data_IF_885976523761
#
_entry.id   IF_885976523761
#
_cell.length_a   1.000
_cell.length_b   1.000
_cell.length_c   1.000
_cell.angle_alpha   90.00
_cell.angle_beta   90.00
_cell.angle_gamma   90.00
#
_symmetry.space_group_name_H-M   'P 1'
#
loop_
_entity.id
_entity.type
_entity.pdbx_description
1 polymer ?
#
# COMPACT_ATOMS: atom_id res chain seq x y z
N UNK A 1 -9.48 -12.26 -3.74
CA UNK A 1 -9.94 -13.58 -4.37
C UNK A 1 -11.76 -13.10 -4.51
N UNK A 2 -11.73 -13.21 -5.50
CA UNK A 2 -13.39 -12.75 -6.22
C UNK A 2 -14.34 -13.74 -5.38
N UNK A 3 -15.06 -12.92 -5.04
CA UNK A 3 -16.24 -13.45 -3.64
C UNK A 3 -17.50 -14.57 -4.62
N UNK A 4 -17.65 -15.28 -3.86
CA UNK A 4 -18.53 -16.24 -5.26
C UNK A 4 -19.19 -17.12 -4.37
N UNK A 5 -20.63 -16.72 -4.87
CA UNK A 5 -21.92 -17.68 -3.68
C UNK A 5 -21.76 -19.38 -4.19
N UNK A 6 -22.06 -20.19 -3.48
CA UNK A 6 -22.14 -21.63 -3.26
C UNK A 6 -23.52 -22.15 -3.22
N UNK A 7 -24.38 -22.54 -4.38
CA UNK A 7 -25.63 -22.62 -3.64
C UNK A 7 -25.63 -23.79 -3.30
N UNK A 8 -25.01 -24.59 -2.50
CA UNK A 8 -24.94 -25.76 -1.58
C UNK A 8 -23.85 -25.72 -0.59
N UNK A 9 -23.03 -24.73 -0.46
CA UNK A 9 -22.07 -24.20 1.21
C UNK A 9 -22.52 -22.62 1.28
N UNK A 10 -23.36 -23.25 2.25
CA UNK A 10 -23.57 -21.90 3.17
C UNK A 10 -22.23 -21.38 4.04
N UNK A 11 -21.40 -22.15 3.93
CA UNK A 11 -20.21 -21.51 5.08
C UNK A 11 -19.02 -20.77 3.98
N UNK A 12 -19.27 -20.66 2.22
CA UNK A 12 -18.03 -20.57 0.93
C UNK A 12 -18.61 -19.02 0.92
N UNK A 13 -19.24 -18.52 1.96
CA UNK A 13 -19.38 -16.69 2.11
C UNK A 13 -19.59 -16.00 3.52
N UNK A 14 -18.72 -16.60 4.48
CA UNK A 14 -18.93 -15.96 5.51
C UNK A 14 -19.08 -14.25 6.08
N UNK A 15 -18.51 -13.92 5.14
CA UNK A 15 -18.47 -12.37 5.33
C UNK A 15 -20.07 -12.08 4.88
N UNK A 16 -20.59 -12.23 3.70
CA UNK A 16 -21.67 -12.06 3.37
C UNK A 16 -22.73 -12.61 4.13
N UNK A 17 -22.93 -13.30 5.09
CA UNK A 17 -23.76 -14.15 6.04
C UNK A 17 -23.70 -13.65 7.17
N UNK A 18 -22.87 -13.14 7.66
CA UNK A 18 -22.53 -11.94 8.68
C UNK A 18 -23.23 -10.57 8.51
N UNK A 19 -23.00 -10.30 7.10
CA UNK A 19 -23.74 -8.68 6.74
C UNK A 19 -25.13 -9.29 6.39
N UNK A 20 -25.38 -10.02 6.11
CA UNK A 20 -27.28 -10.26 6.01
C UNK A 20 -27.60 -10.28 7.79
N UNK A 21 -26.96 -10.93 8.79
CA UNK A 21 -27.55 -10.96 9.98
C UNK A 21 -27.78 -9.73 10.75
N UNK A 22 -26.31 -8.75 10.04
CA UNK A 22 -26.33 -7.48 10.92
C UNK A 22 -27.12 -6.77 10.14
N UNK A 23 -27.52 -6.50 9.04
CA UNK A 23 -28.54 -5.89 8.67
C UNK A 23 -30.09 -6.27 8.49
N UNK A 24 -30.37 -7.35 9.12
CA UNK A 24 -31.61 -7.67 9.40
C UNK A 24 -31.65 -7.32 11.22
N UNK A 25 -30.57 -7.67 11.79
CA UNK A 25 -30.64 -6.83 13.18
C UNK A 25 -30.99 -5.43 13.48
N UNK A 26 -30.16 -4.99 12.67
CA UNK A 26 -30.47 -3.69 12.75
C UNK A 26 -31.72 -3.24 12.44
N UNK A 27 -32.49 -3.93 11.31
CA UNK A 27 -34.22 -3.19 10.97
C UNK A 27 -35.11 -3.87 11.72
N UNK A 28 -34.67 -5.07 12.10
CA UNK A 28 -35.61 -5.98 13.08
C UNK A 28 -35.40 -6.64 14.35
N UNK A 29 -34.09 -6.32 14.55
CA UNK A 29 -33.81 -7.00 15.87
C UNK A 29 -33.93 -8.17 15.95
N UNK A 30 -33.53 -9.72 16.53
CA UNK A 30 -33.06 -10.68 16.72
C UNK A 30 -34.05 -11.81 16.38
N UNK A 31 -33.83 -12.74 15.15
CA UNK A 31 -34.83 -13.60 14.47
C UNK A 31 -35.02 -14.37 15.69
N UNK A 32 -36.73 -14.11 16.55
CA UNK A 32 -36.61 -15.13 17.55
C UNK A 32 -38.19 -15.85 16.58
N UNK A 33 -37.96 -17.27 16.39
CA UNK A 33 -39.28 -18.24 16.42
C UNK A 33 -39.27 -19.28 17.26
N UNK A 34 -40.17 -18.88 18.22
CA UNK A 34 -40.63 -19.88 19.27
C UNK A 34 -39.74 -20.05 20.22
N UNK A 35 -38.38 -19.06 20.24
CA UNK A 35 -38.08 -19.45 21.39
C UNK A 35 -35.78 -19.87 21.01
N UNK A 36 -36.51 -20.40 19.62
CA UNK A 36 -35.11 -20.01 18.35
C UNK A 36 -34.91 -19.53 17.70
N UNK A 37 -33.55 -18.84 18.09
CA UNK A 37 -32.78 -17.70 17.50
C UNK A 37 -32.08 -17.96 16.31
N UNK A 38 -32.61 -18.71 14.83
CA UNK A 38 -31.71 -18.81 13.71
C UNK A 38 -31.21 -17.58 13.50
N UNK A 39 -29.94 -17.74 12.66
CA UNK A 39 -29.23 -17.13 11.27
C UNK A 39 -29.97 -16.18 10.80
N UNK A 40 -30.63 -15.16 10.45
CA UNK A 40 -31.24 -14.42 9.22
C UNK A 40 -30.78 -15.40 8.06
N UNK A 41 -29.51 -14.96 7.55
CA UNK A 41 -28.37 -15.84 6.61
C UNK A 41 -28.93 -16.87 6.21
N UNK A 42 -29.00 -17.70 7.52
CA UNK A 42 -29.03 -19.68 7.34
C UNK A 42 -31.05 -19.71 6.85
N UNK A 43 -31.20 -18.84 7.33
CA UNK A 43 -32.74 -19.00 7.01
C UNK A 43 -33.04 -18.52 5.73
N UNK A 44 -32.84 -17.66 5.01
CA UNK A 44 -32.78 -17.05 4.12
C UNK A 44 -32.11 -18.26 2.77
N UNK A 45 -30.82 -18.75 2.92
CA UNK A 45 -29.98 -19.41 2.34
C UNK A 45 -30.92 -20.91 2.12
N UNK A 46 -31.67 -21.60 3.34
CA UNK A 46 -32.16 -22.62 3.27
C UNK A 46 -33.57 -22.89 2.64
N UNK A 47 -34.58 -21.63 2.99
CA UNK A 47 -35.67 -21.73 2.56
C UNK A 47 -36.11 -20.13 1.43
N UNK A 48 -35.07 -19.36 0.89
CA UNK A 48 -35.44 -18.65 -0.39
C UNK A 48 -33.89 -18.29 -0.98
N UNK A 49 -33.43 -19.26 -1.29
CA UNK A 49 -32.35 -19.27 -2.30
C UNK A 49 -32.40 -17.94 -3.36
N UNK A 50 -33.46 -17.96 -3.84
CA UNK A 50 -33.52 -16.84 -5.02
C UNK A 50 -33.31 -15.53 -4.05
N UNK A 51 -33.76 -15.00 -3.02
CA UNK A 51 -33.82 -13.93 -2.42
C UNK A 51 -32.33 -14.03 -1.39
N UNK A 52 -31.67 -14.49 -1.17
CA UNK A 52 -30.36 -14.88 -0.62
C UNK A 52 -29.28 -14.44 -1.99
N UNK A 53 -29.64 -15.26 -3.19
CA UNK A 53 -28.19 -14.38 -4.45
C UNK A 53 -29.10 -12.92 -4.70
N UNK A 54 -30.78 -13.04 -4.64
CA UNK A 54 -30.56 -11.48 -5.20
C UNK A 54 -30.22 -10.37 -4.28
N UNK A 55 -29.69 -10.54 -2.69
CA UNK A 55 -29.25 -9.33 -1.60
C UNK A 55 -27.90 -9.55 -1.82
N UNK A 56 -27.29 -10.18 -2.55
CA UNK A 56 -25.76 -10.29 -3.29
C UNK A 56 -24.93 -9.52 -3.76
N UNK A 57 -25.92 -9.05 -4.42
CA UNK A 57 -25.34 -7.45 -5.44
C UNK A 57 -24.95 -6.63 -4.60
N UNK A 58 -26.10 -6.51 -3.65
CA UNK A 58 -26.07 -5.27 -2.50
C UNK A 58 -25.14 -5.27 -1.79
N UNK A 59 -24.72 -6.47 -1.16
CA UNK A 59 -23.08 -6.70 -0.29
C UNK A 59 -21.93 -6.38 -1.00
N UNK A 60 -22.05 -6.78 -2.41
CA UNK A 60 -21.07 -6.64 -3.26
C UNK A 60 -20.50 -5.16 -3.82
N UNK A 61 -21.68 -4.36 -3.67
CA UNK A 61 -22.13 -2.65 -3.75
C UNK A 61 -21.02 -1.75 -2.45
N UNK A 62 -22.11 -2.39 -1.46
CA UNK A 62 -21.60 -2.04 -0.05
C UNK A 62 -20.31 -2.13 0.67
N UNK A 63 -19.72 -3.09 -0.23
CA UNK A 63 -18.24 -4.00 -0.09
C UNK A 63 -17.56 -2.88 -0.52
N UNK A 64 -17.32 -2.69 -2.13
CA UNK A 64 -16.66 -2.10 -3.01
C UNK A 64 -17.25 -0.44 -2.48
N UNK A 65 -17.95 0.15 -1.82
CA UNK A 65 -17.90 1.37 -1.27
C UNK A 65 -17.17 1.61 -0.05
N UNK A 66 -16.71 0.55 0.86
CA UNK A 66 -16.53 0.50 2.01
C UNK A 66 -14.67 0.42 1.64
N UNK A 67 -14.33 -0.22 0.80
CA UNK A 67 -13.07 -0.85 0.60
C UNK A 67 -12.94 0.63 -0.35
N UNK A 68 -13.14 1.80 -0.65
CA UNK A 68 -13.29 2.96 -2.01
C UNK A 68 -12.46 3.82 -0.76
N UNK A 69 -14.04 3.69 0.45
CA UNK A 69 -13.93 4.93 1.10
C UNK A 69 -12.03 4.48 2.34
N UNK A 70 -12.07 3.17 2.48
CA UNK A 70 -10.98 2.77 3.20
C UNK A 70 -9.65 3.57 2.41
N UNK A 71 -9.14 2.82 1.24
CA UNK A 71 -8.38 3.25 0.10
C UNK A 71 -8.13 4.91 0.39
N UNK A 72 -9.56 5.63 0.14
CA UNK A 72 -9.11 6.92 -0.16
C UNK A 72 -9.06 7.83 0.77
N UNK A 73 -9.28 7.40 2.51
CA UNK A 73 -9.35 8.26 3.60
C UNK A 73 -7.92 7.57 4.93
N UNK A 74 -7.50 6.32 4.57
CA UNK A 74 -6.84 5.55 5.42
C UNK A 74 -5.77 4.93 4.98
N UNK A 75 -5.33 4.71 3.59
CA UNK A 75 -4.06 4.30 2.72
C UNK A 75 -3.03 5.59 3.10
N UNK A 76 -1.97 4.96 2.43
CA UNK A 76 -0.66 6.12 2.83
C UNK A 76 -0.93 6.68 1.60
N UNK A 77 -0.89 8.19 1.38
CA UNK A 77 -0.82 9.31 0.71
C UNK A 77 -0.99 9.30 -0.87
N UNK A 78 0.26 8.39 -1.08
CA UNK A 78 0.59 8.00 -2.52
C UNK A 78 -0.41 7.05 -3.55
N UNK A 79 -1.09 6.17 -2.52
CA UNK A 79 -1.41 4.96 -3.14
C UNK A 79 -3.39 6.10 -2.96
N UNK A 80 -3.54 6.44 -1.73
CA UNK A 80 -5.29 7.28 -1.60
C UNK A 80 -5.24 8.61 -2.59
N UNK A 81 -4.09 8.96 -3.07
CA UNK A 81 -4.37 10.06 -3.97
C UNK A 81 -4.57 9.61 -5.78
N UNK A 82 -3.74 8.93 -5.92
CA UNK A 82 -4.25 8.30 -7.29
C UNK A 82 -5.32 7.35 -7.47
N UNK A 83 -5.44 7.05 -6.40
CA UNK A 83 -7.64 5.91 -6.45
C UNK A 83 -8.31 6.99 -6.66
N UNK A 84 -7.94 8.22 -5.73
CA UNK A 84 -9.30 9.16 -5.77
C UNK A 84 -9.23 9.52 -6.69
N UNK A 85 -8.59 10.05 -7.21
CA UNK A 85 -8.28 11.00 -8.72
C UNK A 85 -8.76 9.88 -9.77
N UNK A 86 -8.80 8.59 -9.21
CA UNK A 86 -9.16 7.68 -10.75
C UNK A 86 -11.06 8.05 -10.30
N UNK A 87 -11.29 7.71 -9.14
CA UNK A 87 -12.42 7.61 -9.15
C UNK A 87 -13.47 9.10 -9.43
N UNK A 88 -12.92 10.01 -8.95
CA UNK A 88 -13.42 11.59 -8.68
C UNK A 88 -12.45 12.53 -9.58
N UNK A 89 -11.88 12.44 -10.51
CA UNK A 89 -10.97 13.61 -10.44
C UNK A 89 -10.34 13.28 -11.93
N UNK A 90 -10.71 12.58 -12.80
CA UNK A 90 -10.35 12.10 -14.48
C UNK A 90 -11.17 13.31 -15.18
N UNK A 91 -10.82 13.12 -16.64
CA UNK A 91 -11.11 13.99 -17.54
C UNK A 91 -11.45 12.81 -18.85
N UNK A 92 -10.51 11.76 -18.95
CA UNK A 92 -11.01 11.14 -19.84
C UNK A 92 -10.69 9.63 -19.47
N UNK A 93 -10.90 8.49 -20.09
CA UNK A 93 -10.79 7.36 -20.00
C UNK A 93 -9.57 7.07 -20.17
N UNK A 94 -8.99 7.94 -20.85
CA UNK A 94 -7.57 7.33 -21.29
C UNK A 94 -6.51 7.86 -19.74
N UNK A 95 -6.72 9.48 -19.08
CA UNK A 95 -6.30 9.97 -17.69
C UNK A 95 -6.54 8.89 -16.43
N UNK A 96 -8.06 8.48 -16.78
CA UNK A 96 -8.76 7.29 -15.56
C UNK A 96 -7.44 5.68 -15.69
N UNK A 97 -7.60 5.40 -16.52
CA UNK A 97 -6.19 4.47 -17.04
C UNK A 97 -5.23 4.08 -16.17
N UNK A 98 -4.71 5.34 -16.41
CA UNK A 98 -3.10 5.99 -16.59
C UNK A 98 -3.27 6.28 -14.45
N UNK A 99 -4.58 6.67 -14.03
CA UNK A 99 -4.43 6.99 -12.40
C UNK A 99 -4.86 5.62 -11.65
N UNK A 100 -5.24 4.29 -12.18
CA UNK A 100 -5.43 3.40 -12.14
C UNK A 100 -4.34 2.43 -11.92
N UNK A 101 -3.76 2.59 -13.35
CA UNK A 101 -1.87 2.18 -13.09
C UNK A 101 -1.03 2.60 -12.27
N UNK A 102 -1.06 4.05 -12.02
CA UNK A 102 -0.26 4.85 -11.12
C UNK A 102 -0.78 4.36 -9.47
N UNK A 103 -2.22 4.17 -9.31
CA UNK A 103 -2.52 3.77 -7.83
C UNK A 103 -1.83 2.15 -7.62
N UNK A 104 -2.19 1.37 -8.53
CA UNK A 104 -1.29 0.16 -8.47
C UNK A 104 0.53 -0.02 -8.14
N UNK A 105 0.72 0.61 -8.93
CA UNK A 105 2.36 1.41 -8.88
C UNK A 105 2.88 1.64 -7.55
N UNK A 106 2.30 2.67 -7.31
CA UNK A 106 1.81 3.11 -5.39
C UNK A 106 2.33 2.14 -4.58
N UNK A 107 1.28 1.41 -4.73
CA UNK A 107 1.16 0.21 -3.62
C UNK A 107 2.41 -0.66 -4.03
N UNK A 108 2.75 -0.99 -4.91
CA UNK A 108 3.86 -1.70 -4.81
C UNK A 108 5.18 -1.24 -4.42
N UNK A 109 5.23 0.38 -5.06
CA UNK A 109 6.61 1.37 -4.35
C UNK A 109 6.45 1.59 -2.88
N UNK A 110 5.18 1.89 -2.54
CA UNK A 110 5.13 1.67 -0.53
C UNK A 110 5.91 0.30 -0.20
N UNK A 111 4.89 -1.05 -0.66
CA UNK A 111 5.41 -2.09 -0.01
C UNK A 111 6.99 -2.71 -0.40
N UNK A 112 7.76 -2.31 -1.67
CA UNK A 112 9.24 -2.17 -1.94
C UNK A 112 9.84 -1.32 -1.10
N UNK A 113 9.41 -0.07 -0.27
CA UNK A 113 9.84 1.03 0.09
C UNK A 113 10.01 0.59 1.83
N UNK A 114 9.15 -0.49 2.15
CA UNK A 114 8.54 -1.06 3.41
C UNK A 114 9.65 -1.95 3.06
N UNK A 115 9.95 -3.16 2.25
CA UNK A 115 10.28 -4.06 2.58
C UNK A 115 12.06 -3.65 2.86
N UNK A 116 12.59 -2.32 1.95
CA UNK A 116 13.78 -2.30 1.73
C UNK A 116 14.12 -1.94 3.57
N UNK A 117 13.08 -0.87 3.75
CA UNK A 117 13.86 -0.12 5.06
C UNK A 117 13.14 -1.10 6.25
N UNK A 118 12.53 -2.03 6.44
CA UNK A 118 12.81 -2.74 7.29
C UNK A 118 13.97 -3.66 7.24
N UNK A 119 14.52 -4.11 6.18
CA UNK A 119 15.27 -5.06 6.25
C UNK A 119 16.63 -4.14 6.70
N UNK A 120 17.02 -2.59 6.56
CA UNK A 120 17.84 -1.71 6.73
C UNK A 120 18.07 -1.99 8.27
N UNK A 121 16.47 -1.72 8.85
CA UNK A 121 16.45 -1.30 10.44
C UNK A 121 16.60 -2.42 11.21
N UNK A 122 16.40 -4.17 10.50
CA UNK A 122 16.61 -5.12 10.98
C UNK A 122 17.75 -5.44 11.18
N UNK A 123 18.78 -5.14 10.29
CA UNK A 123 20.60 -5.06 9.94
C UNK A 123 20.41 -6.77 9.60
N UNK A 124 19.63 -7.35 8.64
CA UNK A 124 20.12 -8.59 8.14
C UNK A 124 20.49 -8.95 7.00
N UNK A 125 21.45 -9.67 7.00
CA UNK A 125 22.39 -9.74 6.01
C UNK A 125 21.84 -10.49 4.49
N UNK A 126 21.46 -9.88 3.54
CA UNK A 126 20.68 -9.98 2.57
C UNK A 126 21.72 -10.89 1.47
N UNK A 127 21.08 -12.17 0.98
CA UNK A 127 21.92 -13.00 0.27
C UNK A 127 21.51 -13.09 -1.42
N UNK A 128 22.64 -13.60 -2.26
CA UNK A 128 21.87 -14.42 -3.40
C UNK A 128 20.44 -15.05 -3.49
N UNK A 129 19.64 -14.68 -4.50
CA UNK A 129 19.51 -14.13 -5.39
C UNK A 129 19.68 -13.02 -5.89
N UNK A 130 19.35 -12.06 -4.65
CA UNK A 130 19.01 -10.18 -4.32
C UNK A 130 20.66 -9.60 -4.16
N UNK A 131 20.64 -8.66 -5.37
CA UNK A 131 21.35 -7.72 -5.39
C UNK A 131 21.43 -6.44 -5.14
N UNK A 132 22.25 -5.64 -4.95
CA UNK A 132 22.41 -4.62 -3.95
C UNK A 132 21.80 -3.34 -5.29
N UNK A 133 21.77 -3.52 -6.60
CA UNK A 133 21.98 -2.75 -7.40
C UNK A 133 20.03 -2.84 -8.02
N UNK A 134 19.55 -3.88 -7.40
CA UNK A 134 18.17 -4.30 -7.73
C UNK A 134 17.08 -3.65 -6.54
N UNK A 135 17.70 -3.00 -5.70
CA UNK A 135 17.23 -2.58 -4.58
C UNK A 135 16.19 -1.17 -5.15
N UNK A 136 17.83 -0.87 -6.26
CA UNK A 136 16.87 0.73 -6.89
C UNK A 136 16.67 0.87 -8.53
N UNK A 137 15.90 -0.76 -8.66
CA UNK A 137 15.61 -0.79 -9.94
C UNK A 137 14.47 0.38 -10.29
N UNK A 138 14.39 0.35 -12.16
CA UNK A 138 12.53 1.04 -12.31
C UNK A 138 12.00 0.10 -12.65
N UNK A 139 12.20 -1.28 -12.54
CA UNK A 139 11.26 -2.12 -12.93
C UNK A 139 10.36 -2.69 -12.18
N UNK A 140 8.81 -2.50 -11.91
CA UNK A 140 8.03 -3.00 -10.83
C UNK A 140 7.85 -4.60 -10.87
N UNK A 141 8.15 -5.26 -11.96
CA UNK A 141 8.64 -6.45 -11.46
C UNK A 141 9.42 -7.18 -10.54
N UNK A 142 10.90 -6.20 -10.90
CA UNK A 142 11.83 -6.44 -10.09
C UNK A 142 11.91 -6.07 -8.62
N UNK A 143 10.65 -5.31 -8.32
CA UNK A 143 10.52 -4.29 -7.02
C UNK A 143 9.34 -5.54 -6.62
N UNK A 144 8.70 -6.27 -7.34
CA UNK A 144 7.95 -7.12 -6.87
C UNK A 144 8.84 -8.70 -6.33
N UNK A 145 10.18 -9.42 -7.43
CA UNK A 145 10.40 -9.90 -6.81
C UNK A 145 11.50 -9.34 -5.29
N UNK A 146 11.75 -8.25 -5.48
CA UNK A 146 12.68 -7.78 -4.11
C UNK A 146 12.08 -7.99 -3.17
N UNK A 147 10.19 -7.46 -3.23
CA UNK A 147 9.48 -8.02 -1.76
C UNK A 147 9.51 -9.45 -1.10
N UNK A 148 9.41 -9.87 -2.49
CA UNK A 148 8.93 -11.39 -2.25
C UNK A 148 10.39 -12.15 -1.53
N UNK A 149 11.41 -11.51 -1.98
CA UNK A 149 13.00 -12.01 -2.05
C UNK A 149 13.40 -11.77 -0.53
N UNK A 150 13.37 -10.28 0.13
CA UNK A 150 13.37 -9.81 1.32
C UNK A 150 12.72 -10.31 2.29
N UNK A 151 11.03 -10.98 2.32
CA UNK A 151 10.26 -11.53 3.36
C UNK A 151 10.98 -12.89 3.30
N UNK A 152 11.59 -12.99 2.29
CA UNK A 152 12.07 -14.85 2.64
C UNK A 152 13.11 -14.54 3.34
N UNK A 153 13.91 -13.83 3.37
CA UNK A 153 15.16 -14.09 3.78
C UNK A 153 15.21 -13.65 5.50
N UNK A 154 13.78 -12.71 5.37
CA UNK A 154 13.42 -12.48 7.02
C UNK A 154 12.93 -13.80 7.76
N UNK A 155 12.31 -14.15 7.00
CA UNK A 155 11.50 -15.57 7.53
C UNK A 155 12.07 -16.30 7.93
N UNK A 156 13.24 -16.60 7.14
CA UNK A 156 14.33 -17.88 7.21
C UNK A 156 15.11 -17.46 8.77
N UNK A 157 15.62 -16.07 9.02
CA UNK A 157 16.09 -15.56 10.12
C UNK A 157 14.57 -15.63 11.40
N UNK A 158 14.13 -15.66 11.16
CA UNK A 158 12.62 -16.64 12.84
C UNK A 158 11.90 -15.04 12.65
N UNK A 159 11.30 -13.90 11.65
CA UNK A 159 11.00 -12.71 11.49
C UNK A 159 10.04 -12.74 10.73
N UNK A 160 8.71 -12.51 11.26
CA UNK A 160 7.66 -12.22 10.29
C UNK A 160 7.89 -10.61 10.09
N UNK A 161 7.74 -10.31 9.15
CA UNK A 161 8.01 -8.90 8.39
C UNK A 161 6.55 -8.33 8.40
N UNK A 162 6.57 -6.78 8.51
CA UNK A 162 5.53 -6.18 8.28
C UNK A 162 5.03 -5.97 6.99
N UNK A 163 5.84 -6.37 5.81
CA UNK A 163 5.38 -6.14 4.65
C UNK A 163 4.55 -7.94 4.37
N UNK A 164 5.17 -8.95 4.81
CA UNK A 164 4.42 -10.11 4.71
C UNK A 164 2.75 -10.31 5.15
N UNK A 165 2.80 -9.37 6.69
CA UNK A 165 1.16 -9.56 7.17
C UNK A 165 0.49 -8.36 6.18
N UNK A 166 1.30 -7.62 5.76
CA UNK A 166 0.32 -6.85 4.73
C UNK A 166 -0.16 -7.76 3.34
N UNK A 167 1.06 -7.72 2.70
CA UNK A 167 0.74 -8.20 1.29
C UNK A 167 1.46 -10.09 1.52
N UNK A 168 0.42 -10.88 1.88
CA UNK A 168 0.86 -12.74 2.27
C UNK A 168 1.32 -13.07 0.82
N UNK A 169 1.71 -13.97 1.03
CA UNK A 169 1.97 -15.03 -0.75
C UNK A 169 0.99 -14.89 -1.78
N UNK A 170 0.10 -15.41 -1.31
CA UNK A 170 -1.14 -15.45 -2.24
C UNK A 170 -1.86 -14.05 -2.84
N UNK A 171 -1.94 -12.66 -2.33
CA UNK A 171 -2.03 -11.13 -2.80
C UNK A 171 -0.20 -10.74 -3.32
N UNK A 172 0.67 -11.35 -2.90
CA UNK A 172 2.01 -11.12 -3.91
C UNK A 172 2.04 -11.82 -5.24
N UNK A 173 1.35 -12.56 -5.18
CA UNK A 173 1.17 -13.84 -6.48
C UNK A 173 -0.07 -13.04 -7.25
N UNK A 174 -1.09 -12.65 -6.80
CA UNK A 174 -2.26 -11.76 -7.73
C UNK A 174 -1.54 -10.55 -7.83
N UNK A 175 -0.58 -9.94 -7.24
CA UNK A 175 -0.43 -8.66 -7.81
C UNK A 175 0.91 -8.97 -8.89
N UNK A 176 1.02 -10.03 -8.94
CA UNK A 176 2.16 -10.34 -10.12
C UNK A 176 1.85 -10.74 -11.57
N UNK A 177 0.11 -11.35 -11.76
CA UNK A 177 -0.33 -11.41 -12.43
C UNK A 177 -1.37 -10.13 -13.13
N UNK A 178 -1.64 -9.65 -12.31
CA UNK A 178 -2.04 -8.11 -12.42
C UNK A 178 -0.98 -7.25 -13.54
N UNK A 179 0.27 -7.49 -13.04
CA UNK A 179 1.12 -6.73 -13.23
C UNK A 179 1.71 -7.28 -14.85
N UNK A 180 1.50 -8.26 -15.05
CA UNK A 180 1.79 -8.98 -16.34
C UNK A 180 0.58 -8.64 -16.87
N UNK A 181 -1.19 -9.08 -16.61
CA UNK A 181 -1.80 -8.13 -17.42
C UNK A 181 -1.68 -6.58 -17.62
N UNK A 182 -1.42 -5.64 -17.07
CA UNK A 182 -0.88 -4.42 -16.77
C UNK A 182 0.11 -3.95 -18.34
N UNK A 183 1.23 -5.00 -18.08
CA UNK A 183 2.33 -5.37 -19.11
C UNK A 183 2.13 -5.24 -20.70
N UNK A 184 0.85 -5.67 -20.69
CA UNK A 184 0.94 -6.17 -22.30
C UNK A 184 -0.35 -5.10 -23.00
N UNK A 185 -0.45 -4.33 -22.13
CA UNK A 185 -1.09 -3.28 -22.54
C UNK A 185 -0.51 -1.88 -22.59
N UNK A 186 0.36 -1.97 -21.57
CA UNK A 186 1.35 -0.82 -21.54
C UNK A 186 2.31 -0.18 -22.99
N UNK A 187 2.34 -1.69 -23.44
CA UNK A 187 2.69 -1.96 -24.68
C UNK A 187 2.33 -1.79 -25.92
N UNK A 188 0.96 -1.31 -26.27
CA UNK A 188 0.14 -0.44 -27.35
C UNK A 188 0.05 1.09 -27.05
N UNK A 189 1.15 1.36 -27.85
CA UNK A 189 1.38 3.04 -28.02
C UNK A 189 0.82 4.17 -28.48
N UNK A 190 -0.92 3.39 -28.41
CA UNK A 190 -1.50 4.44 -28.02
C UNK A 190 -3.04 3.87 -28.56
N UNK A 191 -3.63 3.95 -27.00
CA UNK A 191 -4.92 3.70 -26.81
C UNK A 191 -5.53 4.27 -27.04
N UNK A 192 -6.40 4.07 -27.35
CA UNK A 192 -8.33 4.82 -27.80
C UNK A 192 -8.65 4.71 -26.13
N UNK A 193 -9.74 5.62 -26.20
CA UNK A 193 -10.53 6.22 -25.38
C UNK A 193 -11.60 4.78 -24.57
N UNK A 194 -12.13 4.07 -25.72
CA UNK A 194 -12.69 3.20 -26.39
C UNK A 194 -12.35 1.73 -25.34
N UNK A 195 -10.68 1.62 -25.57
CA UNK A 195 -9.77 0.83 -25.67
C UNK A 195 -9.61 0.81 -23.92
N UNK A 196 -9.30 2.28 -23.95
CA UNK A 196 -9.17 2.20 -22.11
C UNK A 196 -10.52 2.22 -20.90
N UNK A 197 -11.46 2.56 -21.96
CA UNK A 197 -12.88 1.80 -20.93
C UNK A 197 -13.16 0.45 -20.94
N UNK A 198 -12.94 -0.31 -21.72
CA UNK A 198 -13.13 -1.66 -22.03
C UNK A 198 -11.73 -2.17 -20.71
N UNK A 199 -10.34 -2.03 -20.49
CA UNK A 199 -9.15 -1.97 -19.74
C UNK A 199 -10.28 -1.78 -17.98
N UNK A 200 -10.65 -0.38 -18.32
CA UNK A 200 -10.74 -0.11 -16.75
C UNK A 200 -11.86 -0.95 -16.36
N UNK A 201 -13.12 -1.58 -17.49
CA UNK A 201 -14.37 -2.41 -16.96
C UNK A 201 -13.46 -4.08 -16.18
N UNK A 202 -12.65 -4.35 -17.09
CA UNK A 202 -11.88 -5.34 -17.14
C UNK A 202 -11.04 -6.09 -15.81
N UNK A 203 -10.42 -5.21 -15.25
CA UNK A 203 -9.16 -4.92 -14.68
C UNK A 203 -9.42 -4.19 -13.17
N UNK A 204 -10.41 -3.20 -13.41
CA UNK A 204 -10.96 -2.63 -11.99
C UNK A 204 -11.44 -3.56 -10.63
N UNK A 205 -12.31 -4.44 -10.76
CA UNK A 205 -12.55 -5.65 -10.39
C UNK A 205 -11.44 -6.31 -9.16
N UNK A 206 -10.41 -6.76 -10.02
CA UNK A 206 -9.10 -7.37 -10.00
C UNK A 206 -8.31 -6.10 -8.78
N UNK A 207 -8.10 -5.19 -9.36
CA UNK A 207 -7.82 -4.17 -8.60
C UNK A 207 -8.41 -4.01 -7.11
N UNK A 208 -9.41 -3.70 -6.99
CA UNK A 208 -10.38 -3.51 -6.06
C UNK A 208 -10.05 -4.82 -5.12
N UNK A 209 -10.12 -6.03 -5.60
CA UNK A 209 -9.99 -6.89 -4.86
C UNK A 209 -8.72 -7.28 -4.23
N UNK A 210 -7.54 -6.90 -4.69
CA UNK A 210 -6.31 -6.68 -4.09
C UNK A 210 -6.14 -5.75 -3.33
N UNK A 211 -6.62 -4.33 -3.46
CA UNK A 211 -6.75 -3.27 -2.37
C UNK A 211 -7.52 -4.06 -1.01
N UNK A 212 -8.52 -4.30 -1.59
CA UNK A 212 -9.15 -5.27 0.07
C UNK A 212 -8.49 -6.62 0.87
N UNK A 213 -7.32 -7.11 -0.22
CA UNK A 213 -6.57 -8.30 0.54
C UNK A 213 -5.43 -7.19 1.34
N UNK A 214 -4.88 -5.62 0.71
CA UNK A 214 -4.34 -5.27 1.11
C UNK A 214 -4.46 -4.43 2.66
N UNK A 215 -5.44 -4.38 2.87
CA UNK A 215 -6.07 -3.75 4.43
C UNK A 215 -4.72 -3.25 5.11
N UNK A 216 -4.06 -4.22 5.42
CA UNK A 216 -3.17 -4.30 6.82
C UNK A 216 -2.34 -2.62 6.21
N UNK A 217 -2.04 -1.92 4.65
CA UNK A 217 -2.25 -0.61 4.76
C UNK A 217 -2.35 0.52 5.48
N UNK A 218 -4.07 0.35 6.17
CA UNK A 218 -4.73 1.68 6.44
C UNK A 218 -3.70 2.05 8.09
N UNK A 219 -2.96 0.78 8.36
CA UNK A 219 -2.44 0.68 9.84
C UNK A 219 -0.59 1.41 9.52
N UNK A 220 -0.24 1.59 8.02
CA UNK A 220 1.07 2.13 7.92
C UNK A 220 0.75 3.51 7.66
N UNK A 221 1.59 3.75 8.67
CA UNK A 221 1.78 5.61 8.62
C UNK A 221 3.37 6.28 8.23
N UNK A 222 3.64 6.85 6.95
CA UNK A 222 4.23 7.29 6.64
C UNK A 222 4.33 8.99 6.85
N UNK A 223 5.27 9.35 7.65
CA UNK A 223 5.67 10.42 8.72
C UNK A 223 6.63 11.08 7.83
N UNK A 224 6.47 12.60 8.18
CA UNK A 224 8.22 13.65 8.53
C UNK A 224 8.33 13.82 9.88
N UNK A 225 9.36 13.79 10.43
CA UNK A 225 9.40 13.83 11.85
C UNK A 225 9.95 15.56 11.84
N UNK A 226 9.42 15.94 12.69
CA UNK A 226 9.67 17.87 12.97
C UNK A 226 10.46 18.00 14.19
N UNK A 227 10.08 17.29 15.42
CA UNK A 227 10.86 17.75 16.44
C UNK A 227 10.37 16.81 17.71
N UNK A 228 10.67 16.39 18.67
CA UNK A 228 10.60 15.54 19.68
C UNK A 228 9.87 16.40 20.92
N UNK A 229 9.10 16.07 21.17
CA UNK A 229 7.94 16.62 22.39
C UNK A 229 8.53 16.65 23.76
N UNK A 230 8.73 15.76 24.11
CA UNK A 230 9.33 14.64 25.28
C UNK A 230 10.29 12.97 24.66
N UNK A 231 10.79 12.86 25.63
CA UNK A 231 11.21 11.66 25.37
C UNK A 231 10.73 10.81 24.96
N UNK A 232 9.53 10.74 24.68
CA UNK A 232 8.49 9.44 23.86
C UNK A 232 7.33 10.28 23.36
N UNK A 233 7.14 11.35 22.92
CA UNK A 233 6.63 12.03 21.84
C UNK A 233 7.04 13.04 20.81
N UNK A 234 6.44 12.25 19.67
CA UNK A 234 7.24 12.59 18.20
C UNK A 234 7.07 13.55 17.65
N UNK A 235 6.70 14.59 17.33
CA UNK A 235 5.90 15.95 16.21
C UNK A 235 6.23 15.32 15.13
N UNK A 236 5.35 15.17 14.19
CA UNK A 236 5.12 14.55 13.24
C UNK A 236 4.02 15.26 11.91
N UNK A 237 4.61 15.42 10.63
CA UNK A 237 3.83 15.51 9.33
C UNK A 237 3.04 14.26 9.25
N UNK A 238 1.84 13.95 9.04
CA UNK A 238 1.58 12.67 8.75
C UNK A 238 0.98 12.66 7.28
N UNK A 239 1.24 11.67 6.21
CA UNK A 239 0.46 11.42 4.58
C UNK A 239 -0.32 10.08 4.81
N UNK A 240 -1.55 10.80 5.26
CA UNK A 240 -2.43 9.43 4.79
C UNK A 240 -3.33 9.99 4.22
N UNK A 241 -3.88 9.03 3.48
CA UNK A 241 -5.71 9.31 2.69
C UNK A 241 -4.81 10.55 1.74
N UNK A 242 -6.45 11.03 0.49
CA UNK A 242 -6.17 11.60 -0.58
C UNK A 242 -6.08 12.99 -0.62
N UNK A 243 -6.25 14.03 0.49
CA UNK A 243 -6.05 15.00 0.86
C UNK A 243 -4.79 15.25 0.98
N UNK A 244 -3.95 16.46 0.62
CA UNK A 244 -3.29 17.56 0.35
C UNK A 244 -2.78 18.46 1.94
N UNK A 245 -3.64 18.32 2.48
CA UNK A 245 -3.60 18.85 3.72
C UNK A 245 -2.74 18.68 4.85
N UNK A 246 -1.81 19.71 5.13
CA UNK A 246 -1.14 19.31 5.78
C UNK A 246 -1.49 19.13 7.66
N UNK A 247 -1.01 18.25 7.73
CA UNK A 247 -1.70 17.15 8.98
C UNK A 247 -0.44 17.10 10.30
N UNK A 248 -0.25 17.71 11.21
CA UNK A 248 0.21 17.88 12.26
C UNK A 248 0.08 16.65 13.75
N UNK A 249 0.74 15.72 13.79
CA UNK A 249 0.23 15.06 15.29
C UNK A 249 1.77 14.99 16.11
N UNK A 250 1.20 14.93 17.38
CA UNK A 250 1.82 13.69 18.07
C UNK A 250 1.83 12.67 18.09
N UNK A 251 2.43 11.57 18.05
CA UNK A 251 2.79 10.74 18.47
C UNK A 251 3.37 10.13 19.54
N UNK A 252 2.87 8.91 20.58
CA UNK A 252 3.41 8.60 21.43
C UNK A 252 3.94 7.21 21.02
N UNK A 253 5.23 6.82 21.61
CA UNK A 253 6.06 6.02 21.48
C UNK A 253 6.39 5.28 22.56
N UNK A 254 6.80 4.14 22.87
CA UNK A 254 6.84 3.46 24.09
C UNK A 254 8.74 3.86 23.74
N UNK A 255 9.74 3.43 25.07
CA UNK A 255 10.60 3.39 25.66
C UNK A 255 11.91 2.64 24.51
N UNK A 256 11.24 1.47 24.14
CA UNK A 256 11.93 0.53 23.27
C UNK A 256 12.10 0.84 22.51
N UNK A 257 10.86 1.76 21.22
CA UNK A 257 10.81 2.29 20.45
C UNK A 257 11.81 3.61 19.77
N UNK A 258 11.84 4.43 21.31
CA UNK A 258 12.61 5.39 21.45
C UNK A 258 14.14 5.14 21.12
N UNK A 259 14.76 4.07 21.84
CA UNK A 259 16.03 3.57 22.14
C UNK A 259 16.00 2.72 20.30
N UNK A 260 15.00 1.93 19.63
CA UNK A 260 15.61 1.05 18.66
C UNK A 260 15.08 1.93 17.15
N UNK A 261 14.91 3.13 17.42
CA UNK A 261 14.46 4.01 16.67
C UNK A 261 15.08 5.40 16.08
N UNK A 262 16.39 5.75 17.55
CA UNK A 262 16.50 6.58 18.15
C UNK A 262 17.54 7.61 16.95
N UNK A 263 18.03 6.52 16.22
CA UNK A 263 19.29 7.42 15.17
C UNK A 263 18.25 7.96 13.81
N UNK A 264 17.15 7.52 13.73
CA UNK A 264 16.17 8.41 12.47
C UNK A 264 15.43 9.35 13.15
N UNK A 265 15.75 9.97 14.37
CA UNK A 265 14.64 11.01 14.80
C UNK A 265 15.68 12.44 14.79
N UNK A 266 15.69 12.58 13.66
CA UNK A 266 16.60 13.48 12.80
C UNK A 266 15.59 14.73 12.14
N UNK A 267 16.01 16.10 12.26
CA UNK A 267 14.76 17.20 11.75
C UNK A 267 14.38 17.14 9.83
N UNK A 268 13.15 16.66 9.23
CA UNK A 268 13.06 16.48 7.92
C UNK A 268 13.63 14.90 7.67
N UNK A 269 13.68 13.65 8.68
CA UNK A 269 13.41 12.52 8.08
C UNK A 269 12.15 11.46 7.92
N UNK A 270 12.46 10.83 6.61
CA UNK A 270 10.49 10.09 6.72
C UNK A 270 11.44 9.26 7.09
N UNK A 271 9.85 8.63 8.26
CA UNK A 271 9.76 7.37 8.50
C UNK A 271 8.14 6.93 8.34
N UNK A 272 8.24 5.54 9.02
CA UNK A 272 7.42 4.68 9.00
C UNK A 272 6.82 4.21 9.95
N UNK A 273 6.05 4.03 11.10
CA UNK A 273 5.56 3.35 11.96
C UNK A 273 4.49 2.39 11.39
N UNK A 274 4.95 1.19 11.53
CA UNK A 274 3.86 0.11 11.21
C UNK A 274 4.69 -1.14 12.16
N UNK A 275 3.30 -2.17 12.80
CA UNK A 275 3.56 -2.97 13.22
C UNK A 275 4.50 -3.23 14.61
N UNK A 276 4.23 -1.92 15.60
CA UNK A 276 4.74 -1.56 16.15
C UNK A 276 6.32 -0.78 16.56
N UNK A 277 7.35 -1.09 15.05
CA UNK A 277 8.77 -0.59 14.83
C UNK A 277 8.65 1.12 14.02
N UNK A 278 9.34 1.72 14.37
CA UNK A 278 9.54 3.10 13.88
C UNK A 278 11.28 2.85 12.65
N UNK A 279 10.79 3.37 11.57
CA UNK A 279 11.75 3.21 11.03
C UNK A 279 12.22 3.96 9.72
N UNK A 280 13.25 4.37 9.38
CA UNK A 280 13.84 5.68 8.26
C UNK A 280 13.38 4.84 6.47
N UNK A 281 12.31 5.64 5.84
CA UNK A 281 12.09 5.38 4.43
C UNK A 281 13.14 6.01 3.46
N UNK A 282 13.74 6.59 3.74
CA UNK A 282 14.88 7.33 2.92
C UNK A 282 15.86 6.49 2.33
N UNK A 283 16.18 6.18 1.75
CA UNK A 283 16.30 7.19 0.56
C UNK A 283 15.06 6.60 -0.79
N UNK A 284 14.07 5.36 -0.16
CA UNK A 284 13.13 5.16 -1.34
C UNK A 284 11.84 6.19 -1.20
N UNK A 285 11.55 6.53 -0.13
CA UNK A 285 10.55 7.63 0.50
C UNK A 285 11.19 9.49 0.69
N UNK A 286 11.11 10.14 -0.08
CA UNK A 286 11.53 11.37 0.74
C UNK A 286 10.29 12.78 0.48
N UNK A 287 10.40 13.68 0.72
CA UNK A 287 10.07 14.92 0.67
C UNK A 287 10.35 16.39 -0.16
N UNK A 288 9.54 17.02 -0.53
CA UNK A 288 9.55 18.14 -1.32
C UNK A 288 8.91 19.07 -0.43
N UNK A 289 9.49 20.64 0.14
CA UNK A 289 8.84 21.50 -0.17
C UNK A 289 8.30 22.40 -0.61
N UNK A 290 7.25 23.19 -0.96
CA UNK A 290 6.55 24.25 -2.36
C UNK A 290 7.89 25.33 -2.09
N UNK A 291 8.19 26.33 -2.36
CA UNK A 291 9.30 26.97 -2.57
C UNK A 291 8.79 28.26 -1.19
N UNK A 292 7.55 28.26 -0.82
CA UNK A 292 6.76 28.91 0.23
C UNK A 292 7.12 28.41 1.60
N UNK A 293 7.09 26.72 1.97
CA UNK A 293 7.33 26.35 2.85
C UNK A 293 5.65 25.66 3.24
N UNK A 294 4.77 26.01 2.94
CA UNK A 294 2.81 26.03 2.82
C UNK A 294 3.12 24.55 2.33
N UNK A 295 3.32 23.86 1.86
CA UNK A 295 3.00 22.35 1.25
C UNK A 295 3.94 21.67 1.39
N UNK A 296 3.82 20.29 1.80
CA UNK A 296 5.28 19.30 1.41
C UNK A 296 4.58 17.82 0.51
N UNK A 297 5.29 18.02 -0.31
CA UNK A 297 5.03 16.89 -1.50
C UNK A 297 5.12 15.92 -0.68
N UNK A 298 5.03 14.36 -1.01
CA UNK A 298 5.90 13.19 -0.84
C UNK A 298 6.39 12.89 -2.12
N UNK A 299 7.96 12.52 -2.09
CA UNK A 299 8.65 12.00 -3.74
C UNK A 299 9.01 10.25 -2.89
N UNK A 300 8.67 9.70 -4.07
CA UNK A 300 8.45 8.28 -4.54
C UNK A 300 9.29 7.96 -5.41
N UNK A 301 10.22 6.98 -5.06
CA UNK A 301 11.92 6.49 -5.82
C UNK A 301 11.09 6.02 -7.24
N UNK A 302 11.68 6.70 -7.86
CA UNK A 302 11.53 5.91 -9.52
C UNK A 302 12.77 5.24 -10.25
N UNK A 303 13.63 6.04 -10.44
CA UNK A 303 15.10 5.46 -10.72
C UNK A 303 16.42 5.80 -10.28
N UNK A 304 17.85 5.13 -10.36
CA UNK A 304 18.51 5.77 -10.53
C UNK A 304 18.95 6.20 -12.07
N UNK A 305 20.17 7.90 -11.98
CA UNK A 305 19.99 8.01 -13.80
C UNK A 305 21.77 8.38 -13.44
N UNK A 306 22.49 8.66 -14.31
CA UNK A 306 24.01 8.62 -14.28
C UNK A 306 24.75 7.69 -13.71
N UNK A 307 26.07 7.90 -13.89
CA UNK A 307 26.98 6.54 -13.24
C UNK A 307 28.08 7.69 -12.33
N UNK A 308 28.93 6.70 -11.65
CA UNK A 308 29.32 6.93 -10.47
C UNK A 308 30.77 7.99 -11.22
N UNK A 309 30.73 9.14 -9.91
CA UNK A 309 30.66 9.49 -8.58
C UNK A 309 28.88 10.14 -8.84
N UNK A 310 28.57 10.72 -9.53
CA UNK A 310 27.64 11.66 -10.31
C UNK A 310 25.89 11.19 -10.05
N UNK A 311 25.59 9.86 -10.02
CA UNK A 311 24.75 9.01 -9.28
C UNK A 311 23.60 9.64 -8.57
N UNK A 312 22.57 10.17 -9.30
CA UNK A 312 21.11 10.78 -9.06
C UNK A 312 20.24 9.64 -9.23
N UNK A 313 19.11 9.95 -7.96
CA UNK A 313 18.17 9.71 -7.68
C UNK A 313 16.71 10.37 -8.36
N UNK A 314 16.28 9.66 -8.88
CA UNK A 314 14.71 10.52 -9.27
C UNK A 314 13.72 9.86 -8.91
N UNK A 315 12.84 10.84 -8.44
CA UNK A 315 11.60 10.68 -7.46
C UNK A 315 10.75 11.29 -8.55
N UNK A 316 9.33 10.66 -8.43
CA UNK A 316 7.77 10.98 -8.68
C UNK A 316 7.34 11.87 -7.47
N UNK A 317 7.18 12.99 -7.43
CA UNK A 317 6.63 14.04 -6.92
C UNK A 317 4.68 13.94 -7.01
N UNK A 318 3.92 13.25 -6.01
CA UNK A 318 2.79 13.00 -5.34
C UNK A 318 1.78 13.89 -6.10
N UNK A 319 1.08 14.01 -7.04
CA UNK A 319 0.07 15.21 -6.95
C UNK A 319 0.41 15.79 -8.10
N UNK A 320 1.80 15.75 -8.48
CA UNK A 320 2.36 16.89 -9.81
C UNK A 320 2.91 15.80 -10.77
N UNK A 321 2.88 16.18 -12.25
CA UNK A 321 3.27 15.49 -13.05
C UNK A 321 4.95 15.73 -13.62
N UNK A 322 5.48 15.68 -12.42
CA UNK A 322 6.85 16.51 -12.35
C UNK A 322 7.81 15.55 -11.62
N UNK A 323 8.80 15.48 -12.27
CA UNK A 323 10.34 14.42 -11.60
C UNK A 323 11.51 15.77 -10.48
N UNK A 324 11.30 15.08 -9.82
CA UNK A 324 12.15 15.49 -9.10
C UNK A 324 13.79 14.62 -8.78
N UNK A 325 15.09 15.50 -8.67
CA UNK A 325 16.18 14.86 -8.42
C UNK A 325 16.82 15.18 -7.57
N UNK A 326 17.74 14.15 -6.58
CA UNK A 326 18.68 14.52 -5.64
C UNK A 326 20.48 13.99 -5.89
N UNK A 327 20.92 14.39 -5.69
CA UNK A 327 22.28 13.71 -5.46
C UNK A 327 22.39 12.44 -4.46
N UNK A 328 22.90 11.44 -4.82
CA UNK A 328 22.85 10.07 -4.39
C UNK A 328 23.85 10.39 -3.01
N UNK A 329 24.58 11.17 -3.23
CA UNK A 329 25.57 11.60 -1.95
C UNK A 329 24.51 12.47 -0.58
N UNK A 330 23.22 12.61 -0.83
CA UNK A 330 22.46 13.51 0.27
C UNK A 330 21.61 11.81 1.01
N UNK A 331 22.05 10.78 0.39
CA UNK A 331 21.56 9.46 1.40
C UNK A 331 22.90 8.76 1.75
N UNK A 332 24.03 9.03 1.41
CA UNK A 332 25.31 8.30 1.82
C UNK A 332 25.38 7.33 3.06
N UNK A 333 24.66 8.07 4.01
CA UNK A 333 24.32 7.46 5.31
C UNK A 333 23.23 5.95 5.07
N UNK A 334 22.32 6.44 4.30
CA UNK A 334 21.37 5.17 3.95
C UNK A 334 21.51 4.15 3.11
N UNK A 335 22.52 4.72 1.94
CA UNK A 335 22.96 3.56 1.14
C UNK A 335 24.21 3.07 1.62
N UNK A 336 25.28 3.25 2.39
CA UNK A 336 25.72 2.80 2.62
C UNK A 336 25.65 1.60 4.02
N UNK A 337 24.14 1.66 4.85
CA UNK A 337 23.84 0.95 5.30
C UNK A 337 23.25 0.30 4.55
N UNK A 338 22.60 -0.03 3.62
CA UNK A 338 22.01 -0.84 2.54
C UNK A 338 23.26 -1.73 2.01
N UNK A 339 24.29 -1.05 1.62
CA UNK A 339 25.42 -1.64 0.93
C UNK A 339 26.19 -2.15 2.01
N UNK A 340 26.09 -2.44 3.50
CA UNK A 340 26.87 -2.92 4.41
C UNK A 340 25.88 -4.51 4.45
N UNK A 341 24.41 -4.51 4.26
CA UNK A 341 23.78 -5.83 4.39
C UNK A 341 24.29 -7.16 3.45
N UNK A 342 25.01 -6.43 2.07
CA UNK A 342 25.30 -7.39 1.08
C UNK A 342 27.10 -7.38 1.24
N UNK A 343 27.29 -7.12 2.26
CA UNK A 343 29.18 -6.95 2.59
C UNK A 343 29.77 -6.05 1.46
N UNK A 344 28.85 -5.01 1.62
CA UNK A 344 29.95 -4.08 0.19
C UNK A 344 30.34 -2.95 1.01
N UNK A 345 31.61 -2.84 0.86
CA UNK A 345 32.37 -1.62 1.34
C UNK A 345 30.84 -0.14 1.34
N UNK A 346 31.50 0.63 2.04
CA UNK A 346 31.39 2.44 1.30
C UNK A 346 31.15 2.69 -0.14
N UNK A 347 29.72 3.20 -0.48
CA UNK A 347 29.91 3.97 -1.90
C UNK A 347 30.94 4.86 -2.72
#
# INVERSE_FOLDING_TARGET
>A
MKLQLDPNNYDGCPSYNDWLDEQYAEQSGPLDILGYQPRPSFVLFTMSPDTYEATFSDFMQQREEEIKASVCNLFPSPIAYYFYRFENGYESDLQRLHLLRDTWESVIDILHALAVAECRHRNIPIIDPLKFKDLFTDSVAKRLENIEGVTSQLSAAGILPTVAKISPAATLAAMKELNQSRNAFSHSAAQSEAQARSWISECYVDVVEVLADLDGLEGIQIVRYLSQVDGTTLRCEIFRGHSSTRTIQNIKINRQQMLDSAKYFQQGQMLVIADGLIFGLRPMIHFREDGVGHTTRLCIFRKTRGEAPDRRIEYEVIGEAVRHEEDRKNFAMEINELRGLFGLGVD
#
